data_IF_028312115592
#
_entry.id   IF_028312115592
#
_cell.length_a   1.000
_cell.length_b   1.000
_cell.length_c   1.000
_cell.angle_alpha   90.00
_cell.angle_beta   90.00
_cell.angle_gamma   90.00
#
_symmetry.space_group_name_H-M   'P 1'
#
loop_
_entity.id
_entity.type
_entity.pdbx_description
1 polymer ?
#
# COMPACT_ATOMS: atom_id res chain seq x y z
N UNK A 1 7.32 -3.71 -10.15
CA UNK A 1 6.30 -2.84 -11.22
C UNK A 1 4.83 -3.21 -10.47
N UNK A 2 4.23 -2.80 -9.63
CA UNK A 2 2.72 -2.26 -9.91
C UNK A 2 1.61 -3.24 -10.55
N UNK A 3 2.37 -3.10 -11.60
CA UNK A 3 1.40 -3.79 -12.84
C UNK A 3 1.86 -5.46 -13.19
N UNK A 4 3.15 -6.33 -12.30
CA UNK A 4 3.15 -7.73 -12.44
C UNK A 4 2.83 -8.25 -11.57
N UNK A 5 2.31 -7.14 -10.26
CA UNK A 5 1.40 -8.32 -9.15
C UNK A 5 0.24 -8.60 -9.69
N UNK A 6 -0.73 -7.10 -10.44
CA UNK A 6 -1.64 -7.31 -10.80
C UNK A 6 -2.31 -8.41 -11.41
N UNK A 7 -1.30 -9.86 -12.18
CA UNK A 7 -1.96 -10.38 -12.81
C UNK A 7 -1.75 -11.82 -12.34
N UNK A 8 -1.63 -11.49 -10.90
CA UNK A 8 -1.75 -13.09 -10.30
C UNK A 8 -2.91 -13.04 -9.54
N UNK A 9 -4.08 -11.57 -9.67
CA UNK A 9 -5.26 -11.20 -8.68
C UNK A 9 -5.86 -12.10 -9.66
N UNK A 10 -7.40 -12.79 -9.45
CA UNK A 10 -8.77 -13.03 -9.67
C UNK A 10 -9.33 -11.60 -10.17
N UNK A 11 -9.70 -10.98 -11.41
CA UNK A 11 -10.32 -9.82 -12.00
C UNK A 11 -11.33 -9.30 -11.01
N UNK A 12 -11.98 -10.16 -10.27
CA UNK A 12 -12.99 -9.71 -9.28
C UNK A 12 -12.24 -8.97 -7.94
N UNK A 13 -11.33 -9.47 -7.89
CA UNK A 13 -10.53 -8.86 -6.25
C UNK A 13 -9.87 -7.05 -7.21
N UNK A 14 -9.16 -7.16 -8.27
CA UNK A 14 -8.97 -6.48 -8.94
C UNK A 14 -9.90 -5.50 -9.26
N UNK A 15 -11.12 -5.30 -9.41
CA UNK A 15 -11.86 -4.52 -9.54
C UNK A 15 -12.60 -3.66 -8.61
N UNK A 16 -12.46 -5.19 -7.26
CA UNK A 16 -13.12 -4.17 -5.99
C UNK A 16 -12.18 -3.42 -5.37
N UNK A 17 -10.65 -3.59 -5.41
CA UNK A 17 -9.40 -2.47 -4.75
C UNK A 17 -9.57 -1.43 -5.47
N UNK A 18 -10.19 -1.49 -7.30
CA UNK A 18 -9.84 -0.28 -8.08
C UNK A 18 -10.88 0.72 -7.45
N UNK A 19 -11.76 0.31 -7.46
CA UNK A 19 -13.37 0.85 -6.91
C UNK A 19 -12.61 1.27 -5.53
N UNK A 20 -12.22 0.82 -4.73
CA UNK A 20 -11.85 1.21 -3.62
C UNK A 20 -10.82 2.19 -3.56
N UNK A 21 -9.52 2.16 -4.34
CA UNK A 21 -8.31 3.18 -3.97
C UNK A 21 -9.07 4.42 -4.98
N UNK A 22 -10.17 4.25 -5.73
CA UNK A 22 -10.60 5.71 -6.35
C UNK A 22 -11.51 6.43 -5.37
N UNK A 23 -12.26 5.26 -4.26
CA UNK A 23 -12.85 5.99 -3.91
C UNK A 23 -12.50 6.50 -2.26
N UNK A 24 -11.42 6.16 -2.13
CA UNK A 24 -10.06 7.03 -1.27
C UNK A 24 -9.70 7.87 -1.59
N UNK A 25 -9.68 9.18 -1.24
CA UNK A 25 -9.28 10.53 -1.85
C UNK A 25 -7.73 10.59 -1.41
N UNK A 26 -6.87 9.25 -1.75
CA UNK A 26 -5.81 8.98 -1.48
C UNK A 26 -4.92 10.51 -2.44
N UNK A 27 -4.44 11.28 -1.60
CA UNK A 27 -3.28 12.11 -2.25
C UNK A 27 -2.45 11.39 -2.79
N UNK A 28 -1.77 11.69 -4.55
CA UNK A 28 -0.98 11.13 -4.94
C UNK A 28 0.93 11.63 -4.70
N UNK A 29 0.74 12.73 -3.86
CA UNK A 29 1.58 13.12 -3.37
C UNK A 29 1.55 13.62 -2.02
N UNK A 30 2.21 13.21 -1.10
CA UNK A 30 1.95 13.17 0.65
C UNK A 30 3.12 14.18 0.93
N UNK A 31 2.55 15.30 1.75
CA UNK A 31 3.89 16.51 2.36
C UNK A 31 4.58 15.49 3.66
N UNK A 32 5.40 14.63 3.69
CA UNK A 32 6.11 13.75 4.65
C UNK A 32 7.28 14.54 5.26
N UNK A 33 7.53 14.56 6.08
CA UNK A 33 9.31 14.48 6.92
C UNK A 33 10.35 14.04 6.16
N UNK A 34 11.51 14.56 6.10
CA UNK A 34 12.95 13.34 5.75
C UNK A 34 12.83 12.49 6.68
N UNK A 35 12.40 12.89 8.22
CA UNK A 35 12.69 11.80 9.53
C UNK A 35 11.69 10.38 8.86
N UNK A 36 10.70 11.11 9.06
CA UNK A 36 9.16 9.88 8.54
C UNK A 36 9.98 9.08 7.06
N UNK A 37 10.35 9.79 6.46
CA UNK A 37 10.70 8.88 4.95
C UNK A 37 11.74 8.17 5.03
N UNK A 38 12.63 8.85 6.09
CA UNK A 38 13.98 7.64 6.27
C UNK A 38 13.46 6.36 7.21
N UNK A 39 13.15 6.75 8.22
CA UNK A 39 12.70 6.07 9.38
C UNK A 39 11.08 4.82 9.45
N UNK A 40 10.40 5.50 8.55
CA UNK A 40 8.97 5.01 8.82
C UNK A 40 8.19 5.96 8.74
N UNK A 41 6.91 6.20 7.93
CA UNK A 41 5.60 6.59 8.04
C UNK A 41 4.54 5.83 8.30
N UNK A 42 3.69 6.12 8.53
CA UNK A 42 2.06 5.13 8.55
C UNK A 42 1.52 5.50 7.14
N UNK A 43 2.05 4.43 6.29
CA UNK A 43 0.70 5.01 4.80
C UNK A 43 -0.57 4.05 5.65
N UNK A 44 -1.91 4.87 5.36
CA UNK A 44 -3.31 4.20 5.19
C UNK A 44 -3.46 2.98 4.50
N UNK A 45 -2.64 2.86 3.54
CA UNK A 45 -3.21 1.85 2.49
C UNK A 45 -2.17 0.86 2.95
N UNK A 46 -0.51 1.16 2.94
CA UNK A 46 0.09 0.17 3.26
C UNK A 46 -0.20 -0.80 4.96
N UNK A 47 -1.18 -0.17 5.95
CA UNK A 47 -1.66 -0.09 7.46
C UNK A 47 -3.27 -1.44 6.66
N UNK A 48 -3.58 -0.77 5.58
CA UNK A 48 -4.97 -1.47 5.56
C UNK A 48 -4.24 -3.07 4.35
N UNK A 49 -3.48 -2.31 3.37
CA UNK A 49 -2.72 -4.03 3.28
C UNK A 49 -2.08 -4.84 4.01
N UNK A 50 -1.41 -4.41 5.13
CA UNK A 50 -1.22 -5.36 6.21
C UNK A 50 -1.99 -6.17 7.25
N UNK A 51 -2.91 -5.71 7.14
CA UNK A 51 -4.45 -5.65 7.95
C UNK A 51 -5.22 -7.12 6.99
N UNK A 52 -5.29 -6.93 5.64
CA UNK A 52 -6.53 -7.53 5.06
C UNK A 52 -5.56 -8.74 4.21
N UNK A 53 -4.11 -8.61 3.87
CA UNK A 53 -3.24 -9.95 3.21
C UNK A 53 -3.09 -10.43 3.77
N UNK A 54 -2.83 -11.91 3.25
CA UNK A 54 -2.59 -13.10 4.01
C UNK A 54 -1.22 -13.20 4.57
N UNK A 55 -0.50 -13.74 5.38
CA UNK A 55 1.00 -13.45 5.85
C UNK A 55 1.97 -14.03 5.21
N UNK A 56 1.97 -14.35 4.62
CA UNK A 56 2.80 -14.59 2.93
C UNK A 56 2.94 -13.74 1.94
N UNK A 57 1.94 -12.57 2.03
CA UNK A 57 2.05 -11.62 1.31
C UNK A 57 1.73 -9.73 1.91
N UNK A 58 2.17 -10.25 3.35
CA UNK A 58 1.77 -8.48 4.21
C UNK A 58 2.91 -7.92 3.72
N UNK A 59 2.78 -6.63 3.14
CA UNK A 59 3.86 -5.83 3.34
C UNK A 59 4.07 -5.43 4.62
N UNK A 60 5.08 -4.34 4.81
CA UNK A 60 5.65 -4.36 6.31
C UNK A 60 4.58 -3.20 6.54
N UNK A 61 4.28 -3.07 8.17
CA UNK A 61 3.22 -2.09 8.62
C UNK A 61 3.54 -0.72 8.01
N UNK A 62 4.95 -0.36 8.18
CA UNK A 62 5.31 1.32 7.67
C UNK A 62 6.06 1.43 6.19
N UNK A 63 5.78 2.43 5.48
CA UNK A 63 6.98 3.06 4.54
C UNK A 63 7.71 4.18 4.72
N UNK A 64 8.92 3.13 4.82
CA UNK A 64 10.16 4.23 4.78
C UNK A 64 11.24 3.70 4.01
N UNK A 65 12.14 4.33 3.69
CA UNK A 65 13.30 4.00 2.81
C UNK A 65 14.18 2.83 3.53
N UNK A 66 14.56 3.28 5.14
CA UNK A 66 15.85 2.36 5.32
C UNK A 66 14.54 1.26 6.60
N UNK A 67 13.41 1.08 6.02
CA UNK A 67 12.85 -0.06 6.68
C UNK A 67 13.16 -1.49 6.08
N UNK A 68 14.10 -2.12 6.56
CA UNK A 68 14.21 -3.67 6.57
C UNK A 68 13.96 -4.24 7.31
#
# INVERSE_FOLDING_TARGET
TLSTQSRSLPSVINMGLSMFISGMNQKPFVPVTAQELVFGYDDPLVTLAHRFFPKTRRPMSQMGLLLG
#
